data_IF_453820082393
#
_entry.id   IF_453820082393
#
_cell.length_a   1.000
_cell.length_b   1.000
_cell.length_c   1.000
_cell.angle_alpha   90.00
_cell.angle_beta   90.00
_cell.angle_gamma   90.00
#
_symmetry.space_group_name_H-M   'P 1'
#
loop_
_entity.id
_entity.type
_entity.pdbx_description
1 polymer ?
#
# COMPACT_ATOMS: atom_id res chain seq x y z
N UNK A 1 16.96 -18.34 -20.52
CA UNK A 1 15.72 -18.15 -20.22
C UNK A 1 15.41 -16.89 -19.11
N UNK A 2 14.46 -16.43 -19.88
CA UNK A 2 13.82 -14.82 -19.65
C UNK A 2 14.57 -13.90 -19.00
N UNK A 3 15.14 -12.67 -19.75
CA UNK A 3 15.18 -11.87 -18.94
C UNK A 3 13.68 -10.70 -18.94
N UNK A 4 13.04 -11.10 -17.67
CA UNK A 4 12.24 -9.99 -17.48
C UNK A 4 13.03 -8.42 -16.82
N UNK A 5 12.10 -8.19 -18.15
CA UNK A 5 12.37 -6.79 -18.30
C UNK A 5 11.22 -5.98 -17.37
N UNK A 6 11.66 -5.86 -16.20
CA UNK A 6 10.95 -4.91 -15.30
C UNK A 6 10.98 -3.16 -15.41
N UNK A 7 10.10 -2.96 -16.54
CA UNK A 7 9.60 -1.64 -16.71
C UNK A 7 9.59 -0.45 -15.49
N UNK A 8 10.61 0.63 -15.76
CA UNK A 8 10.37 1.48 -14.44
C UNK A 8 9.10 1.58 -13.98
N UNK A 9 7.44 1.32 -14.84
CA UNK A 9 6.22 1.44 -14.34
C UNK A 9 5.77 0.26 -13.66
N UNK A 10 6.42 -1.10 -13.98
CA UNK A 10 5.76 -2.34 -12.76
C UNK A 10 6.69 -2.14 -11.40
N UNK A 11 7.42 -1.75 -11.03
CA UNK A 11 8.73 -1.34 -10.08
C UNK A 11 8.01 -0.21 -9.50
N UNK A 12 7.14 0.53 -9.59
CA UNK A 12 6.79 1.66 -9.23
C UNK A 12 5.45 0.91 -8.46
N UNK A 13 4.60 0.29 -9.48
CA UNK A 13 3.52 -0.22 -8.70
C UNK A 13 3.73 -1.16 -7.46
N UNK A 14 5.09 -1.76 -7.67
CA UNK A 14 5.25 -3.20 -6.66
C UNK A 14 5.41 -2.37 -5.58
N UNK A 15 6.51 -1.02 -5.61
CA UNK A 15 6.71 -0.68 -4.62
C UNK A 15 5.41 0.07 -3.74
N UNK A 16 4.29 0.16 -4.51
CA UNK A 16 3.31 1.24 -3.87
C UNK A 16 2.08 0.09 -2.93
N UNK A 17 2.16 -1.05 -3.71
CA UNK A 17 1.58 -2.32 -3.69
C UNK A 17 2.13 -3.02 -2.12
N UNK A 18 3.50 -2.88 -1.97
CA UNK A 18 4.46 -3.53 -0.84
C UNK A 18 4.13 -2.52 0.36
N UNK A 19 4.02 -0.83 0.11
CA UNK A 19 3.56 0.00 0.95
C UNK A 19 2.08 -0.60 1.30
N UNK A 20 1.20 -0.60 0.61
CA UNK A 20 0.00 -0.67 0.86
C UNK A 20 -0.22 -1.90 1.81
N UNK A 21 0.45 -3.04 1.22
CA UNK A 21 0.62 -4.03 2.16
C UNK A 21 0.91 -3.88 3.83
N UNK A 22 2.25 -2.99 3.95
CA UNK A 22 2.98 -2.75 5.20
C UNK A 22 1.54 -1.86 5.98
N UNK A 23 0.91 -1.24 5.21
CA UNK A 23 0.19 -0.19 5.91
C UNK A 23 -1.06 -0.83 6.61
N UNK A 24 -1.54 -2.04 6.11
CA UNK A 24 -2.52 -3.37 6.25
C UNK A 24 -2.13 -3.62 7.11
N UNK A 25 -1.00 -4.15 7.70
CA UNK A 25 -0.51 -5.80 8.76
C UNK A 25 -0.27 -4.33 10.03
N UNK A 26 0.39 -3.01 9.66
CA UNK A 26 0.56 -2.10 10.67
C UNK A 26 -0.71 -1.81 11.37
N UNK A 27 -1.81 -1.57 10.84
CA UNK A 27 -3.08 -0.81 11.07
C UNK A 27 -4.03 -2.16 11.88
N UNK A 28 -3.25 -3.80 11.42
CA UNK A 28 -3.76 -4.58 12.41
C UNK A 28 -3.23 -4.80 13.70
N UNK A 29 -1.75 -4.71 13.92
CA UNK A 29 -1.39 -4.68 14.75
C UNK A 29 -1.22 -3.50 15.85
N UNK A 30 -1.90 -2.33 15.47
CA UNK A 30 -2.42 -1.12 16.82
C UNK A 30 -3.89 -1.51 16.81
N UNK A 31 -4.97 -2.37 15.91
CA UNK A 31 -6.12 -2.64 15.84
C UNK A 31 -5.72 -3.96 17.19
N UNK A 32 -4.99 -4.35 17.40
CA UNK A 32 -5.03 -6.21 18.14
C UNK A 32 -4.34 -5.26 19.83
N UNK A 33 -3.77 -3.97 19.75
CA UNK A 33 -3.07 -3.59 20.79
C UNK A 33 -4.07 -2.73 21.69
N UNK A 34 -3.82 -3.15 23.12
CA UNK A 34 -5.40 -2.56 23.52
C UNK A 34 -5.25 -1.23 24.06
N UNK A 35 -3.43 -0.83 24.24
CA UNK A 35 -3.34 0.97 23.98
C UNK A 35 -3.67 1.71 22.42
N UNK A 36 -3.93 1.06 21.47
CA UNK A 36 -4.04 1.76 20.13
C UNK A 36 -4.95 3.14 20.61
N UNK A 37 -4.41 4.41 20.09
CA UNK A 37 -5.06 4.86 19.66
C UNK A 37 -6.08 5.01 18.63
N UNK A 38 -7.33 5.10 18.45
CA UNK A 38 -7.94 5.28 17.44
C UNK A 38 -7.79 6.36 16.48
N UNK A 39 -7.03 7.26 16.65
CA UNK A 39 -6.20 8.36 15.96
C UNK A 39 -5.40 8.41 14.79
N UNK A 40 -4.52 7.17 15.34
CA UNK A 40 -3.35 6.07 14.95
C UNK A 40 -4.01 5.59 13.83
N UNK A 41 -4.94 4.89 14.11
CA UNK A 41 -5.87 3.56 12.87
C UNK A 41 -6.56 4.22 12.27
N UNK A 42 -7.42 5.50 12.49
CA UNK A 42 -8.10 6.15 11.23
C UNK A 42 -7.03 6.95 10.43
N UNK A 43 -5.42 7.86 11.02
CA UNK A 43 -4.41 7.52 9.81
C UNK A 43 -3.88 7.05 8.80
N UNK A 44 -3.83 5.86 9.76
CA UNK A 44 -3.05 4.61 9.06
C UNK A 44 -3.97 4.16 7.89
N UNK A 45 -5.71 4.47 8.42
CA UNK A 45 -6.60 3.44 7.15
C UNK A 45 -6.43 4.96 5.85
N UNK A 46 -6.51 6.44 5.99
CA UNK A 46 -6.27 7.27 5.50
C UNK A 46 -5.44 7.13 4.55
N UNK A 47 -3.81 7.10 5.29
CA UNK A 47 -2.86 6.69 4.25
C UNK A 47 -3.12 5.32 3.54
N UNK A 48 -3.67 4.10 3.96
CA UNK A 48 -3.75 3.16 3.03
C UNK A 48 -4.89 3.49 1.98
N UNK A 49 -6.09 4.36 2.32
CA UNK A 49 -6.64 4.74 1.44
C UNK A 49 -6.25 5.56 0.04
N UNK A 50 -5.18 6.72 0.69
CA UNK A 50 -4.69 7.24 -0.93
C UNK A 50 -3.94 6.53 -1.24
N UNK A 51 -2.96 5.56 -1.25
CA UNK A 51 -2.28 4.65 -1.89
C UNK A 51 -2.94 3.39 -2.73
N UNK A 52 -4.21 2.88 -1.91
CA UNK A 52 -5.05 2.31 -2.63
C UNK A 52 -5.83 3.10 -4.61
N UNK A 53 -5.60 4.52 -4.08
CA UNK A 53 -6.26 5.43 -4.94
C UNK A 53 -4.97 5.51 -6.29
N UNK A 54 -3.64 5.79 -5.60
CA UNK A 54 -2.93 5.61 -6.69
C UNK A 54 -2.38 4.77 -7.04
N UNK A 55 -2.59 3.52 -6.92
CA UNK A 55 -2.76 2.11 -7.12
C UNK A 55 -3.41 2.21 -8.02
N UNK A 56 -4.87 1.95 -8.14
CA UNK A 56 -5.25 2.41 -8.82
C UNK A 56 -5.29 3.23 -10.25
N UNK A 57 -4.59 3.98 -10.26
CA UNK A 57 -4.48 5.21 -10.89
C UNK A 57 -3.39 4.48 -12.06
N UNK A 58 -2.03 4.48 -11.07
CA UNK A 58 -0.85 3.98 -11.78
C UNK A 58 -1.30 2.57 -12.91
N UNK A 59 -2.07 1.50 -12.38
CA UNK A 59 -2.81 0.60 -13.29
C UNK A 59 -3.52 0.69 -14.08
N UNK A 60 -4.34 1.46 -14.03
CA UNK A 60 -5.33 2.20 -15.11
C UNK A 60 -4.28 3.06 -16.05
N UNK A 61 -2.86 3.51 -16.26
CA UNK A 61 -1.96 3.90 -16.48
C UNK A 61 -1.29 2.66 -17.20
N UNK A 62 -1.29 1.37 -17.08
CA UNK A 62 -0.63 0.25 -17.22
C UNK A 62 -1.62 -0.36 -18.45
N UNK A 63 -2.72 0.18 -18.33
CA UNK A 63 -4.07 -0.98 -18.60
C UNK A 63 -4.37 -0.16 -20.44
#
# INVERSE_FOLDING_TARGET
MTQVAVSPADSHLEALETRHAFLSHRIETEQRHPAASDQIIRTLKRQKLRLKEEIEKEKGRLA
#
